data_IF_488572314864
#
_entry.id   IF_488572314864
#
_cell.length_a   1.000
_cell.length_b   1.000
_cell.length_c   1.000
_cell.angle_alpha   90.00
_cell.angle_beta   90.00
_cell.angle_gamma   90.00
#
_symmetry.space_group_name_H-M   'P 1'
#
loop_
_entity.id
_entity.type
_entity.pdbx_description
1 polymer ?
#
# COMPACT_ATOMS: atom_id res chain seq x y z
N UNK A 1 -16.03 2.53 4.51
CA UNK A 1 -15.41 2.64 3.42
C UNK A 1 -14.79 1.25 3.29
N UNK A 2 -13.56 1.13 4.51
CA UNK A 2 -12.92 0.06 4.56
C UNK A 2 -13.94 -1.04 4.91
N UNK A 3 -14.67 -1.05 5.92
CA UNK A 3 -15.43 -2.15 6.80
C UNK A 3 -16.56 -2.44 5.57
N UNK A 4 -17.22 -1.89 4.72
CA UNK A 4 -18.01 -2.08 3.84
C UNK A 4 -17.51 -2.62 2.80
N UNK A 5 -16.22 -2.57 2.53
CA UNK A 5 -15.30 -3.13 1.37
C UNK A 5 -15.55 -4.49 1.96
N UNK A 6 -14.84 -4.69 2.97
CA UNK A 6 -14.65 -6.35 3.71
C UNK A 6 -15.77 -7.25 3.50
N UNK A 7 -17.21 -6.75 3.95
CA UNK A 7 -18.38 -7.16 3.63
C UNK A 7 -18.52 -7.51 2.37
N UNK A 8 -18.53 -6.80 1.47
CA UNK A 8 -18.70 -6.78 -0.41
C UNK A 8 -17.84 -7.88 -0.84
N UNK A 9 -16.41 -7.92 -0.24
CA UNK A 9 -15.20 -9.09 -0.89
C UNK A 9 -16.04 -10.35 -0.25
N UNK A 10 -16.78 -9.99 1.19
CA UNK A 10 -16.82 -11.86 1.82
C UNK A 10 -18.37 -12.09 1.11
N UNK A 11 -19.23 -11.08 0.68
CA UNK A 11 -20.65 -11.40 -0.43
C UNK A 11 -19.54 -12.24 -1.89
N UNK A 12 -18.65 -11.37 -2.38
CA UNK A 12 -18.24 -11.86 -3.70
C UNK A 12 -17.47 -13.65 -3.49
N UNK A 13 -16.71 -13.67 -2.59
CA UNK A 13 -16.02 -14.51 -1.79
C UNK A 13 -16.72 -16.38 -1.58
N UNK A 14 -18.43 -15.82 -1.64
CA UNK A 14 -19.66 -17.21 -1.50
C UNK A 14 -19.76 -17.05 -2.57
N UNK A 15 -19.63 -16.48 -3.97
CA UNK A 15 -19.80 -16.91 -5.08
C UNK A 15 -18.30 -17.37 -5.87
N UNK A 16 -17.07 -16.70 -5.32
CA UNK A 16 -16.40 -17.09 -5.76
C UNK A 16 -14.62 -17.25 -5.03
N UNK A 17 -14.24 -18.09 -4.46
CA UNK A 17 -13.17 -17.94 -3.41
C UNK A 17 -11.87 -17.37 -3.96
N UNK A 18 -12.16 -17.22 -5.48
CA UNK A 18 -10.55 -16.27 -5.94
C UNK A 18 -10.44 -14.44 -5.72
N UNK A 19 -11.96 -14.25 -5.08
CA UNK A 19 -12.15 -12.92 -4.69
C UNK A 19 -11.79 -12.63 -3.19
N UNK A 20 -11.40 -13.65 -2.63
CA UNK A 20 -11.12 -13.52 -0.58
C UNK A 20 -9.58 -13.48 -1.02
N UNK A 21 -9.43 -12.54 0.01
CA UNK A 21 -7.92 -12.32 0.16
C UNK A 21 -7.33 -13.15 0.53
N UNK A 22 -6.01 -13.33 0.25
CA UNK A 22 -5.07 -14.80 0.89
C UNK A 22 -4.43 -14.33 1.60
N UNK A 23 -4.59 -14.70 3.23
CA UNK A 23 -3.63 -14.44 4.24
C UNK A 23 -2.67 -15.89 4.96
N UNK A 24 -1.76 -16.00 5.23
CA UNK A 24 -0.68 -16.52 5.83
C UNK A 24 -1.55 -16.65 7.46
N UNK A 25 -2.63 -16.83 8.04
CA UNK A 25 -2.72 -17.30 9.32
C UNK A 25 -1.51 -18.21 10.44
N UNK A 26 -1.27 -17.95 11.55
CA UNK A 26 -0.64 -18.94 12.30
C UNK A 26 -1.32 -19.76 12.76
N UNK A 27 -3.08 -19.70 13.10
CA UNK A 27 -4.05 -20.26 13.25
C UNK A 27 -4.81 -21.20 12.14
N UNK A 28 -5.09 -22.13 11.79
CA UNK A 28 -6.02 -22.89 11.45
C UNK A 28 -7.15 -22.89 11.88
N UNK A 29 -7.77 -22.46 12.87
CA UNK A 29 -9.31 -22.22 13.36
C UNK A 29 -9.24 -20.58 13.37
N UNK A 30 -8.20 -19.73 13.22
CA UNK A 30 -8.78 -18.07 13.07
C UNK A 30 -9.53 -17.65 11.85
N UNK A 31 -10.56 -17.05 11.60
CA UNK A 31 -11.78 -16.74 10.32
C UNK A 31 -10.73 -15.48 10.74
N UNK A 32 -9.40 -15.08 9.63
CA UNK A 32 -8.58 -13.90 9.49
C UNK A 32 -9.86 -12.56 9.25
N UNK A 33 -10.81 -12.91 8.33
CA UNK A 33 -11.62 -11.86 7.95
C UNK A 33 -12.61 -11.08 8.99
N UNK A 34 -12.93 -12.29 9.94
CA UNK A 34 -13.75 -11.85 10.68
C UNK A 34 -13.02 -11.28 11.92
N UNK A 35 -12.09 -11.86 12.09
CA UNK A 35 -10.49 -10.95 13.24
C UNK A 35 -10.58 -9.36 12.71
N UNK A 36 -10.23 -9.18 11.48
CA UNK A 36 -9.87 -8.15 10.85
C UNK A 36 -11.68 -6.95 10.95
N UNK A 37 -12.34 -7.94 10.66
CA UNK A 37 -13.63 -6.98 10.38
C UNK A 37 -13.97 -6.48 12.20
N UNK A 38 -13.92 -7.10 13.00
CA UNK A 38 -13.89 -6.90 14.11
C UNK A 38 -13.35 -5.62 14.76
N UNK A 39 -11.86 -5.71 14.71
CA UNK A 39 -11.03 -4.74 14.73
C UNK A 39 -11.82 -3.40 14.22
N UNK A 40 -11.82 -3.44 12.85
CA UNK A 40 -12.06 -2.36 11.53
C UNK A 40 -13.48 -1.77 12.47
N UNK A 41 -14.62 -2.55 13.39
CA UNK A 41 -15.70 -2.31 13.58
C UNK A 41 -15.35 -1.51 15.19
N UNK A 42 -14.58 -2.02 15.62
CA UNK A 42 -14.25 -1.32 17.18
C UNK A 42 -13.34 0.16 16.64
N UNK A 43 -12.61 0.02 16.03
CA UNK A 43 -11.60 1.99 15.44
C UNK A 43 -13.23 2.49 15.07
N UNK A 44 -13.81 1.51 14.37
CA UNK A 44 -14.52 2.63 13.84
C UNK A 44 -15.65 3.64 14.38
N UNK A 45 -16.22 2.79 15.43
CA UNK A 45 -16.81 2.78 17.11
C UNK A 45 -16.56 3.87 17.66
N UNK A 46 -14.76 3.75 17.75
CA UNK A 46 -14.03 4.34 18.66
C UNK A 46 -14.23 6.35 17.97
N UNK A 47 -13.77 5.92 16.84
CA UNK A 47 -13.64 7.73 15.78
C UNK A 47 -14.72 8.25 15.86
N UNK A 48 -16.01 7.51 15.77
CA UNK A 48 -17.26 7.83 15.13
C UNK A 48 -18.35 8.71 16.65
N UNK A 49 -18.40 7.76 18.14
CA UNK A 49 -19.03 8.27 18.59
C UNK A 49 -17.89 9.44 20.17
N UNK A 50 -16.62 9.09 19.85
CA UNK A 50 -15.69 10.35 20.60
C UNK A 50 -14.94 10.89 19.66
N UNK A 51 -15.09 12.16 19.49
CA UNK A 51 -14.46 13.68 18.80
C UNK A 51 -12.84 13.31 18.79
N UNK A 52 -12.05 14.01 17.60
CA UNK A 52 -10.98 13.71 16.93
C UNK A 52 -9.89 13.52 18.43
N UNK A 53 -10.18 13.76 19.80
CA UNK A 53 -9.16 13.46 20.80
C UNK A 53 -9.13 12.50 21.87
N UNK A 54 -10.28 11.44 21.50
CA UNK A 54 -10.41 10.23 22.21
C UNK A 54 -9.57 9.15 21.48
N UNK A 55 -8.45 9.11 22.54
CA UNK A 55 -7.45 7.73 22.16
C UNK A 55 -8.35 6.24 22.48
N UNK A 56 -8.18 5.35 21.50
CA UNK A 56 -8.66 4.42 21.36
C UNK A 56 -8.15 3.42 22.55
N UNK A 57 -9.05 2.16 23.26
CA UNK A 57 -9.26 1.50 24.25
C UNK A 57 -7.43 0.75 23.79
N UNK A 58 -6.79 0.59 25.13
CA UNK A 58 -5.79 0.12 25.03
C UNK A 58 -5.50 -1.38 25.36
N UNK A 59 -6.76 -1.84 25.29
CA UNK A 59 -6.82 -3.33 25.09
C UNK A 59 -7.32 -3.45 23.23
N UNK A 60 -8.08 -2.48 22.49
CA UNK A 60 -7.77 -2.58 21.12
C UNK A 60 -6.33 -2.04 20.60
N UNK A 61 -5.78 -1.27 21.23
CA UNK A 61 -4.25 -0.70 21.16
C UNK A 61 -3.94 -2.03 20.58
N UNK A 62 -3.85 -3.38 21.76
CA UNK A 62 -3.09 -4.46 22.27
C UNK A 62 -3.37 -5.65 21.31
N UNK A 63 -4.78 -5.87 20.65
CA UNK A 63 -5.49 -6.72 19.34
C UNK A 63 -4.13 -6.32 18.38
N UNK A 64 -4.35 -4.75 18.22
CA UNK A 64 -3.91 -4.65 16.58
C UNK A 64 -2.20 -4.65 16.67
N UNK A 65 -1.34 -4.36 17.55
CA UNK A 65 -0.42 -4.81 17.80
C UNK A 65 0.33 -6.01 17.54
N UNK A 66 -0.45 -6.72 18.01
CA UNK A 66 -0.31 -8.82 18.01
C UNK A 66 -0.44 -9.03 16.72
N UNK A 67 -1.62 -8.43 15.88
CA UNK A 67 -1.91 -8.86 14.28
C UNK A 67 -1.05 -8.79 13.61
N UNK A 68 0.44 -8.73 13.50
CA UNK A 68 1.43 -8.88 12.47
C UNK A 68 1.94 -10.04 12.97
N UNK A 69 1.60 -10.96 14.37
CA UNK A 69 1.68 -12.41 14.99
C UNK A 69 0.59 -13.20 14.13
N UNK A 70 -0.47 -12.94 14.14
CA UNK A 70 -1.57 -13.74 13.96
C UNK A 70 -2.10 -13.67 12.34
N UNK A 71 -1.60 -13.10 11.50
CA UNK A 71 -2.18 -12.66 10.04
C UNK A 71 -0.88 -12.08 9.42
N UNK A 72 -0.47 -12.80 8.33
CA UNK A 72 0.82 -12.52 7.53
C UNK A 72 0.10 -11.97 6.08
N UNK A 73 0.82 -11.27 5.70
CA UNK A 73 -0.09 -10.30 4.20
C UNK A 73 0.94 -10.93 3.10
N UNK A 74 0.97 -11.73 2.04
CA UNK A 74 1.25 -11.62 1.50
C UNK A 74 2.20 -10.74 0.69
N UNK A 75 3.62 -10.55 0.46
CA UNK A 75 4.49 -9.53 0.12
C UNK A 75 3.46 -9.60 -1.70
N UNK A 76 3.40 -8.06 -2.00
CA UNK A 76 3.45 -7.69 -3.42
C UNK A 76 4.13 -7.42 -4.28
N UNK A 77 4.90 -7.92 -3.99
CA UNK A 77 6.18 -8.50 -5.07
C UNK A 77 5.95 -8.06 -6.21
N UNK A 78 4.87 -8.80 -6.79
CA UNK A 78 3.85 -8.96 -7.66
C UNK A 78 3.74 -7.75 -8.99
N UNK A 79 3.14 -6.87 -7.87
CA UNK A 79 2.52 -5.94 -8.39
C UNK A 79 3.20 -4.86 -9.25
N UNK A 80 3.23 -4.12 -9.95
CA UNK A 80 3.98 -2.95 -10.47
C UNK A 80 4.32 -2.15 -9.21
N UNK A 81 5.42 -1.91 -8.87
CA UNK A 81 5.85 -0.70 -7.67
C UNK A 81 5.41 0.37 -8.01
N UNK A 82 4.43 1.13 -7.22
CA UNK A 82 4.20 2.37 -7.87
C UNK A 82 5.12 3.64 -8.05
N UNK A 83 5.52 3.45 -8.51
CA UNK A 83 6.35 4.65 -9.58
C UNK A 83 5.47 6.07 -10.00
N UNK A 84 4.09 5.67 -9.44
CA UNK A 84 2.85 7.19 -9.73
C UNK A 84 3.35 7.78 -8.75
N UNK A 85 3.31 8.66 -9.52
CA UNK A 85 3.70 10.25 -8.84
C UNK A 85 2.91 10.72 -7.79
N UNK A 86 2.28 9.98 -6.50
CA UNK A 86 1.41 10.26 -5.65
C UNK A 86 2.06 11.28 -5.26
N UNK A 87 1.76 12.36 -6.03
CA UNK A 87 1.66 14.31 -5.48
C UNK A 87 0.10 14.05 -4.84
N UNK A 88 0.59 14.20 -3.00
CA UNK A 88 -0.32 15.08 -2.48
C UNK A 88 -0.26 16.21 -3.36
N UNK A 89 -1.50 16.70 -3.49
CA UNK A 89 -1.59 18.15 -4.13
C UNK A 89 -1.13 19.10 -3.04
N UNK A 90 -0.21 19.84 -3.84
CA UNK A 90 0.26 20.63 -3.40
C UNK A 90 0.25 21.68 -3.84
N UNK A 91 -0.04 22.96 -2.65
CA UNK A 91 -0.61 23.98 -2.83
C UNK A 91 0.10 24.85 -4.02
N UNK A 92 -0.67 24.59 -5.54
CA UNK A 92 -0.33 25.28 -6.80
C UNK A 92 0.90 25.91 -7.12
N UNK A 93 1.68 25.60 -7.39
CA UNK A 93 3.36 26.13 -7.61
C UNK A 93 3.62 25.04 -8.58
N UNK A 94 3.62 26.13 -10.11
CA UNK A 94 3.93 24.64 -11.13
C UNK A 94 5.73 23.86 -11.13
N UNK A 95 5.49 22.88 -11.19
CA UNK A 95 7.35 22.17 -11.10
C UNK A 95 7.69 22.45 -11.94
N UNK A 96 9.10 23.64 -11.77
CA UNK A 96 9.73 23.60 -13.01
C UNK A 96 10.78 22.41 -13.49
N UNK A 97 10.64 21.68 -14.60
CA UNK A 97 11.46 20.28 -15.16
C UNK A 97 12.75 21.35 -15.61
N UNK A 98 13.57 20.53 -15.53
CA UNK A 98 15.00 20.83 -16.74
C UNK A 98 15.66 19.59 -17.19
N UNK A 99 15.71 19.30 -18.40
CA UNK A 99 16.52 18.15 -19.06
C UNK A 99 17.48 17.72 -18.84
N UNK A 100 18.05 16.48 -18.79
CA UNK A 100 19.12 16.13 -17.90
C UNK A 100 19.23 16.50 -16.25
N UNK A 101 18.03 17.01 -15.49
CA UNK A 101 18.48 17.49 -14.29
C UNK A 101 17.62 16.49 -13.38
N UNK A 102 17.68 16.15 -12.45
CA UNK A 102 16.82 14.61 -11.73
C UNK A 102 16.12 16.64 -10.66
N UNK A 103 14.62 16.22 -10.46
CA UNK A 103 14.05 17.11 -10.05
C UNK A 103 13.94 17.25 -8.31
N UNK A 104 14.50 18.44 -7.85
CA UNK A 104 14.89 18.42 -6.25
C UNK A 104 13.19 17.91 -5.76
N UNK A 105 12.88 17.50 -6.02
CA UNK A 105 11.57 16.37 -5.28
C UNK A 105 12.10 16.80 -3.61
N UNK A 106 11.10 16.87 -2.75
CA UNK A 106 11.39 17.26 -1.62
C UNK A 106 11.15 15.36 -1.10
N UNK A 107 11.91 15.04 -0.57
CA UNK A 107 12.12 13.19 -0.53
C UNK A 107 10.76 13.31 0.45
N UNK A 108 9.83 12.49 -0.56
CA UNK A 108 8.36 12.06 -0.21
C UNK A 108 8.82 10.89 0.75
N UNK A 109 8.93 11.18 1.88
CA UNK A 109 8.77 10.47 2.97
C UNK A 109 7.18 9.80 3.03
N UNK A 110 6.66 9.96 2.14
CA UNK A 110 5.57 9.38 2.04
C UNK A 110 5.20 7.95 2.91
N UNK A 111 4.93 7.68 4.10
CA UNK A 111 4.38 5.82 4.66
C UNK A 111 3.66 5.75 3.49
N UNK A 112 4.65 5.08 2.68
CA UNK A 112 4.43 4.18 1.55
C UNK A 112 4.21 2.87 2.62
N UNK A 113 3.14 1.98 2.70
CA UNK A 113 3.12 0.68 3.67
C UNK A 113 4.35 0.21 3.16
N UNK A 114 5.34 -0.15 4.43
CA UNK A 114 6.34 -1.01 4.12
C UNK A 114 6.00 -2.47 3.49
N UNK A 115 6.44 -2.45 2.57
CA UNK A 115 6.12 -3.41 1.01
C UNK A 115 6.05 -2.78 -0.27
N UNK A 116 5.83 -1.76 -0.54
CA UNK A 116 5.72 -0.77 -1.80
C UNK A 116 6.74 0.10 -1.73
N UNK A 117 7.76 0.13 -1.18
CA UNK A 117 9.39 0.78 -1.30
C UNK A 117 10.51 -0.38 -1.90
N UNK A 118 10.84 0.20 -3.73
CA UNK A 118 11.52 -0.47 -3.97
C UNK A 118 13.15 -0.15 -3.22
N UNK A 119 13.85 -1.41 -2.78
CA UNK A 119 15.23 -1.53 -3.05
C UNK A 119 16.35 -0.13 -3.81
N UNK A 120 16.88 0.27 -3.23
CA UNK A 120 17.98 0.85 -3.54
C UNK A 120 19.17 0.30 -4.62
N UNK A 121 18.89 0.32 -6.21
CA UNK A 121 19.55 -0.26 -6.84
C UNK A 121 18.37 -1.08 -7.80
N UNK A 122 17.47 -1.64 -7.71
CA UNK A 122 16.68 -2.53 -8.32
C UNK A 122 16.68 -2.09 -9.80
N UNK A 123 16.27 -3.13 -10.71
CA UNK A 123 16.56 -2.70 -12.25
C UNK A 123 15.09 -2.10 -12.42
N UNK A 124 14.87 -0.46 -13.25
CA UNK A 124 13.58 -0.25 -13.34
C UNK A 124 13.34 -0.79 -14.48
N UNK A 125 11.47 -1.31 -14.64
CA UNK A 125 10.52 -2.03 -15.83
C UNK A 125 10.01 -1.03 -16.19
N UNK A 126 9.73 -0.98 -17.88
CA UNK A 126 8.77 -0.39 -18.62
C UNK A 126 8.04 -1.51 -18.27
N UNK A 127 6.86 -1.32 -17.67
CA UNK A 127 5.14 -2.43 -17.53
C UNK A 127 4.76 -2.39 -18.95
N UNK A 128 4.79 -1.01 -19.88
CA UNK A 128 3.90 -1.19 -21.32
C UNK A 128 4.47 -1.85 -21.98
N UNK A 129 6.02 -2.14 -22.11
CA UNK A 129 6.94 -2.41 -22.89
C UNK A 129 7.20 -4.11 -22.78
N UNK A 130 7.31 -3.84 -21.46
CA UNK A 130 8.20 -5.15 -20.51
C UNK A 130 9.25 -4.96 -20.61
N UNK A 131 9.89 -4.18 -20.32
CA UNK A 131 11.54 -3.70 -20.72
C UNK A 131 12.55 -2.94 -19.64
N UNK A 132 13.63 -4.25 -19.70
CA UNK A 132 14.04 -3.15 -18.00
C UNK A 132 15.12 -1.63 -18.45
N UNK A 133 14.52 -1.05 -17.86
CA UNK A 133 15.57 0.38 -18.17
C UNK A 133 16.82 0.05 -17.60
N UNK A 134 16.98 -1.02 -16.37
CA UNK A 134 18.20 -0.93 -15.06
C UNK A 134 18.10 0.51 -14.56
N UNK A 135 19.49 0.14 -13.94
CA UNK A 135 19.36 1.98 -12.99
C UNK A 135 20.42 2.69 -13.12
N UNK A 136 21.50 2.22 -14.37
CA UNK A 136 22.00 2.41 -15.09
C UNK A 136 21.95 2.38 -16.31
N UNK A 137 21.59 2.46 -17.45
CA UNK A 137 21.82 2.12 -18.83
C UNK A 137 23.03 2.05 -19.73
N UNK A 138 23.59 0.76 -19.85
CA UNK A 138 24.91 0.50 -20.01
C UNK A 138 25.32 1.29 -21.56
N UNK A 139 23.97 1.14 -22.34
CA UNK A 139 24.07 1.68 -23.80
C UNK A 139 23.62 2.58 -23.38
N UNK A 140 23.98 3.79 -24.44
CA UNK A 140 23.39 4.98 -25.04
C UNK A 140 21.76 4.75 -25.21
N UNK A 141 21.44 5.22 -24.17
CA UNK A 141 19.34 5.60 -24.11
C UNK A 141 19.04 6.58 -25.46
N UNK A 142 18.46 6.29 -25.68
CA UNK A 142 17.83 6.91 -26.99
C UNK A 142 16.97 8.26 -26.43
N UNK A 143 17.82 8.91 -26.41
CA UNK A 143 17.30 10.07 -26.05
C UNK A 143 16.33 11.44 -26.67
N UNK A 144 15.13 11.40 -26.76
CA UNK A 144 14.39 12.61 -27.66
C UNK A 144 15.40 13.78 -27.33
N UNK A 145 16.28 14.09 -28.32
CA UNK A 145 16.95 15.27 -28.46
C UNK A 145 15.83 16.03 -29.58
N UNK A 146 15.67 17.84 -29.08
CA UNK A 146 14.63 18.44 -29.59
C UNK A 146 14.81 18.33 -31.03
#
# INVERSE_FOLDING_TARGET
MLRELMVVIRIWGLLKPSCLPVYTATSDTQDSMSLLFRLLTKLWICCRDEGPTSEPDEALVDECCLLPSQLLIPSLDWLPVSDGLVSRLQPKQPLRLQFGKAPALPACAAAQPDGLSRAPGQPKIDHLRRLHLGAYPTEECKACTR
#
